data_IF_172569141630
#
_entry.id   IF_172569141630
#
_cell.length_a   1.000
_cell.length_b   1.000
_cell.length_c   1.000
_cell.angle_alpha   90.00
_cell.angle_beta   90.00
_cell.angle_gamma   90.00
#
_symmetry.space_group_name_H-M   'P 1'
#
loop_
_entity.id
_entity.type
_entity.pdbx_description
1 polymer ?
#
# COMPACT_ATOMS: atom_id res chain seq x y z
N UNK A 1 -7.03 -2.23 29.07
CA UNK A 1 -6.01 -1.60 28.48
C UNK A 1 -4.99 -2.49 28.21
N UNK A 2 -4.23 -3.16 29.36
CA UNK A 2 -2.87 -3.76 29.64
C UNK A 2 -2.68 -4.13 28.45
N UNK A 3 -3.83 -5.46 27.80
CA UNK A 3 -3.60 -6.19 26.90
C UNK A 3 -2.82 -6.07 25.30
N UNK A 4 -3.18 -4.28 25.13
CA UNK A 4 -2.28 -3.74 23.87
C UNK A 4 -1.28 -4.16 23.18
N UNK A 5 -0.38 -4.96 24.40
CA UNK A 5 1.09 -5.49 24.28
C UNK A 5 0.81 -7.01 22.96
N UNK A 6 -0.23 -7.53 23.52
CA UNK A 6 -0.81 -8.66 22.86
C UNK A 6 -1.58 -8.67 21.69
N UNK A 7 -2.69 -7.63 21.19
CA UNK A 7 -3.26 -7.13 20.41
C UNK A 7 -4.28 -6.24 21.18
N UNK A 8 -4.79 -5.15 19.98
CA UNK A 8 -5.82 -4.00 20.16
C UNK A 8 -6.97 -4.94 20.31
N UNK A 9 -7.95 -4.08 20.84
CA UNK A 9 -9.02 -4.33 21.24
C UNK A 9 -10.29 -2.89 20.77
N UNK A 10 -11.49 -3.20 20.94
CA UNK A 10 -12.42 -2.01 19.93
C UNK A 10 -12.19 -0.85 20.73
N UNK A 11 -11.73 -0.29 21.76
CA UNK A 11 -11.43 0.97 22.55
C UNK A 11 -10.06 1.17 22.00
N UNK A 12 -9.36 0.20 21.62
CA UNK A 12 -7.89 0.65 21.02
C UNK A 12 -7.47 -0.14 19.74
N UNK A 13 -8.29 0.35 18.95
CA UNK A 13 -8.70 -0.18 17.41
C UNK A 13 -7.48 0.79 16.61
N UNK A 14 -7.17 2.07 16.95
CA UNK A 14 -6.29 2.46 16.02
C UNK A 14 -4.80 2.25 16.50
N UNK A 15 -4.70 1.85 17.65
CA UNK A 15 -3.52 0.96 17.83
C UNK A 15 -2.73 -0.12 16.70
N UNK A 16 -3.73 -0.56 15.74
CA UNK A 16 -3.68 -1.51 14.59
C UNK A 16 -2.17 -0.85 13.92
N UNK A 17 -2.06 0.06 13.89
CA UNK A 17 -0.90 0.64 12.99
C UNK A 17 0.51 0.59 13.39
N UNK A 18 0.06 0.46 15.33
CA UNK A 18 1.80 0.54 15.91
C UNK A 18 2.46 -0.68 15.50
N UNK A 19 1.51 -2.28 15.96
CA UNK A 19 2.30 -3.19 15.36
C UNK A 19 2.93 -3.18 14.25
N UNK A 20 2.26 -2.49 12.78
CA UNK A 20 2.62 -2.53 11.79
C UNK A 20 3.99 -1.67 11.50
N UNK A 21 4.06 -0.31 12.20
CA UNK A 21 5.03 0.50 12.03
C UNK A 21 6.23 -0.47 13.01
N UNK A 22 6.10 -1.17 14.18
CA UNK A 22 7.19 -1.74 14.74
C UNK A 22 7.73 -3.08 13.74
N UNK A 23 6.83 -3.67 12.76
CA UNK A 23 7.64 -4.69 11.89
C UNK A 23 8.66 -4.11 11.24
N UNK A 24 7.80 -2.97 10.22
CA UNK A 24 8.44 -1.90 9.70
C UNK A 24 10.19 -1.43 9.78
N UNK A 25 9.80 -1.74 11.37
CA UNK A 25 11.26 -0.84 11.76
C UNK A 25 12.13 -2.20 12.16
N UNK A 26 11.88 -3.38 12.14
CA UNK A 26 12.62 -4.12 12.49
C UNK A 26 13.02 -5.02 10.83
N UNK A 27 12.19 -4.72 10.15
CA UNK A 27 12.73 -4.62 8.66
C UNK A 27 13.75 -3.79 8.00
N UNK A 28 13.57 -2.72 8.43
CA UNK A 28 14.25 -1.41 7.86
C UNK A 28 15.87 -1.75 7.62
N UNK A 29 16.48 -2.28 8.56
CA UNK A 29 18.13 -2.25 9.00
C UNK A 29 18.41 -3.22 7.81
N UNK A 30 17.60 -4.62 7.34
CA UNK A 30 17.55 -5.67 6.45
C UNK A 30 17.61 -5.05 4.83
N UNK A 31 16.59 -4.59 4.54
CA UNK A 31 16.02 -3.61 3.59
C UNK A 31 17.34 -2.95 3.32
N UNK A 32 17.91 -2.26 4.31
CA UNK A 32 18.82 -0.59 3.92
C UNK A 32 20.19 -1.67 3.48
N UNK A 33 20.53 -2.79 3.84
CA UNK A 33 21.92 -3.73 3.45
C UNK A 33 21.67 -3.96 2.29
N UNK A 34 20.59 -4.00 2.06
CA UNK A 34 20.30 -4.62 0.54
C UNK A 34 19.92 -3.33 -0.52
N UNK A 35 19.16 -2.55 -0.31
CA UNK A 35 19.01 -1.27 -1.21
C UNK A 35 20.08 -0.36 -1.70
N UNK A 36 21.67 -0.79 -0.68
CA UNK A 36 22.70 -0.09 -0.98
C UNK A 36 23.25 -0.65 -1.92
N UNK A 37 22.62 -2.07 -2.10
CA UNK A 37 23.84 -2.85 -3.30
C UNK A 37 23.10 -3.08 -4.58
N UNK A 38 21.62 -3.27 -4.64
CA UNK A 38 20.75 -3.66 -5.34
C UNK A 38 20.69 -2.74 -6.28
N UNK A 39 20.87 -3.31 -7.33
CA UNK A 39 20.55 -2.48 -8.71
C UNK A 39 19.43 -1.68 -9.11
N UNK A 40 19.31 -0.90 -10.13
CA UNK A 40 17.68 -0.24 -10.47
C UNK A 40 17.03 -1.70 -10.72
N UNK A 41 17.29 -2.33 -11.48
CA UNK A 41 16.40 -3.41 -12.14
C UNK A 41 16.27 -4.13 -11.24
N UNK A 42 17.16 -4.92 -10.16
CA UNK A 42 16.33 -5.52 -8.97
C UNK A 42 15.40 -4.89 -7.86
N UNK A 43 15.44 -3.79 -7.57
CA UNK A 43 14.44 -2.32 -7.28
C UNK A 43 13.28 -2.67 -7.81
N UNK A 44 13.36 -2.03 -9.15
CA UNK A 44 12.29 -2.68 -10.10
C UNK A 44 11.44 -4.08 -10.33
N UNK A 45 12.02 -5.22 -9.97
CA UNK A 45 11.47 -6.32 -10.30
C UNK A 45 10.80 -6.31 -8.98
N UNK A 46 11.41 -6.08 -7.65
CA UNK A 46 10.75 -6.29 -6.39
C UNK A 46 9.44 -5.35 -6.70
N UNK A 47 9.65 -4.15 -7.05
CA UNK A 47 8.56 -3.23 -7.03
C UNK A 47 6.91 -3.51 -8.22
N UNK A 48 7.41 -4.36 -9.03
CA UNK A 48 6.76 -5.19 -10.00
C UNK A 48 5.78 -6.41 -9.48
N UNK A 49 6.54 -7.09 -8.75
CA UNK A 49 5.69 -8.17 -8.03
C UNK A 49 5.12 -7.20 -6.83
N UNK A 50 4.91 -6.78 -6.07
CA UNK A 50 4.66 -5.88 -5.11
C UNK A 50 3.22 -4.94 -5.35
N UNK A 51 3.62 -4.81 -6.84
CA UNK A 51 2.39 -3.90 -7.91
C UNK A 51 1.72 -5.32 -8.24
N UNK A 52 1.63 -6.21 -8.42
CA UNK A 52 0.97 -7.31 -8.33
C UNK A 52 0.01 -7.68 -7.65
N UNK A 53 1.05 -7.72 -6.64
CA UNK A 53 0.25 -7.79 -5.23
C UNK A 53 -1.18 -6.95 -4.85
N UNK A 54 -0.21 -5.59 -5.15
CA UNK A 54 -1.77 -4.76 -4.88
C UNK A 54 -3.30 -5.06 -5.33
N UNK A 55 -3.34 -5.99 -6.57
CA UNK A 55 -4.39 -5.99 -7.05
C UNK A 55 -5.28 -7.63 -6.29
N UNK A 56 -4.44 -8.22 -5.30
CA UNK A 56 -4.60 -9.62 -4.84
C UNK A 56 -6.29 -9.40 -3.92
N UNK A 57 -5.92 -7.94 -3.31
CA UNK A 57 -7.52 -7.83 -2.29
C UNK A 57 -8.67 -8.13 -3.72
N UNK A 58 -8.92 -7.55 -5.28
CA UNK A 58 -10.12 -7.44 -5.79
C UNK A 58 -10.02 -9.28 -6.27
N UNK A 59 -9.11 -9.77 -6.61
CA UNK A 59 -9.00 -11.25 -6.88
C UNK A 59 -9.45 -12.01 -6.46
N UNK A 60 -9.61 -11.52 -4.97
CA UNK A 60 -9.86 -12.60 -3.85
C UNK A 60 -11.38 -12.36 -3.63
N UNK A 61 -12.37 -11.11 -4.12
CA UNK A 61 -13.17 -11.00 -4.48
C UNK A 61 -13.73 -11.39 -5.52
N UNK A 62 -13.22 -11.46 -6.77
CA UNK A 62 -14.13 -11.69 -7.89
C UNK A 62 -14.22 -13.75 -8.06
N UNK A 63 -13.29 -14.30 -7.33
CA UNK A 63 -12.64 -15.41 -7.34
C UNK A 63 -13.79 -16.08 -7.58
N UNK A 64 -15.17 -15.87 -6.50
CA UNK A 64 -16.13 -16.61 -6.53
C UNK A 64 -17.03 -16.50 -7.54
N UNK A 65 -16.82 -15.42 -8.19
CA UNK A 65 -17.48 -15.67 -9.26
C UNK A 65 -17.20 -15.84 -10.43
N UNK A 66 -15.87 -16.18 -10.64
CA UNK A 66 -15.51 -17.66 -11.69
C UNK A 66 -15.24 -18.78 -11.18
N UNK A 67 -16.29 -19.46 -10.10
CA UNK A 67 -16.61 -20.80 -9.63
C UNK A 67 -15.23 -21.30 -8.90
N UNK A 68 -14.49 -20.21 -8.28
CA UNK A 68 -13.60 -20.75 -6.88
C UNK A 68 -14.79 -20.46 -5.77
N UNK A 69 -14.55 -22.29 -5.28
CA UNK A 69 -15.34 -22.58 -3.72
C UNK A 69 -14.15 -22.16 -2.86
N UNK A 70 -12.85 -21.48 -2.47
CA UNK A 70 -12.28 -21.64 -1.54
C UNK A 70 -11.96 -22.80 -0.89
N UNK A 71 -10.93 -23.07 0.22
CA UNK A 71 -10.78 -24.42 1.08
C UNK A 71 -11.55 -24.56 2.02
N UNK A 72 -12.16 -25.28 2.77
CA UNK A 72 -13.01 -25.35 3.53
C UNK A 72 -13.55 -24.40 4.21
N UNK A 73 -14.16 -23.77 3.26
CA UNK A 73 -14.42 -22.17 3.92
C UNK A 73 -13.85 -20.99 3.99
N UNK A 74 -12.31 -21.38 3.95
CA UNK A 74 -11.36 -20.13 3.44
C UNK A 74 -11.41 -19.75 2.01
N UNK A 75 -11.84 -18.35 2.09
CA UNK A 75 -11.53 -17.96 0.30
C UNK A 75 -10.04 -17.07 0.19
N UNK A 76 -9.42 -17.08 1.26
CA UNK A 76 -7.67 -16.88 0.48
C UNK A 76 -7.66 -17.57 -0.14
N UNK A 77 -6.57 -16.94 -1.07
CA UNK A 77 -5.50 -17.09 -2.44
C UNK A 77 -4.19 -17.56 -2.26
N UNK A 78 -4.08 -18.13 -3.42
CA UNK A 78 -2.58 -18.17 -3.72
C UNK A 78 -1.57 -18.79 -1.92
N UNK A 79 -2.42 -20.30 -1.99
CA UNK A 79 -1.77 -21.17 -0.47
C UNK A 79 -2.24 -20.35 0.32
N UNK A 80 -2.50 -19.34 0.93
CA UNK A 80 -3.08 -18.85 2.16
C UNK A 80 -4.27 -19.83 2.50
N UNK A 81 -4.37 -20.18 3.88
CA UNK A 81 -5.39 -20.97 4.36
C UNK A 81 -5.31 -21.11 5.77
N UNK A 82 -6.43 -21.73 6.45
CA UNK A 82 -6.38 -21.61 8.14
C UNK A 82 -5.42 -21.44 8.64
N UNK A 83 -4.71 -22.71 8.59
CA UNK A 83 -3.31 -23.37 8.99
C UNK A 83 -2.04 -22.78 8.10
N UNK A 84 -2.28 -21.81 6.98
CA UNK A 84 -1.04 -20.97 6.29
C UNK A 84 -1.37 -19.79 6.28
N UNK A 85 -0.98 -18.73 6.62
CA UNK A 85 -0.49 -17.18 6.69
C UNK A 85 -0.15 -16.66 5.59
N UNK A 86 0.73 -17.55 5.34
CA UNK A 86 2.18 -17.16 4.61
C UNK A 86 2.20 -17.65 2.80
N UNK A 87 0.91 -17.05 2.43
CA UNK A 87 0.97 -17.50 0.92
C UNK A 87 1.82 -16.39 -0.08
N UNK A 88 1.62 -17.06 -1.38
CA UNK A 88 3.10 -16.48 -2.69
C UNK A 88 3.19 -14.92 -2.58
N UNK A 89 2.78 -14.35 -1.77
CA UNK A 89 2.92 -12.95 -2.14
C UNK A 89 3.60 -12.68 -0.78
N UNK A 90 3.42 -13.12 0.06
CA UNK A 90 3.35 -12.75 2.00
C UNK A 90 4.55 -12.06 1.78
N UNK A 91 5.58 -12.41 1.48
CA UNK A 91 6.79 -11.57 1.86
C UNK A 91 7.16 -10.17 0.61
N UNK A 92 6.62 -10.20 0.00
CA UNK A 92 6.34 -9.46 -1.13
C UNK A 92 5.43 -8.14 -1.44
N UNK A 93 4.13 -8.24 -0.10
CA UNK A 93 3.03 -7.41 -0.42
C UNK A 93 3.33 -6.62 0.75
N UNK A 94 1.94 -5.64 1.00
CA UNK A 94 1.75 -4.92 1.93
C UNK A 94 2.61 -3.20 2.16
N UNK A 95 2.71 -3.21 3.31
CA UNK A 95 3.98 -1.93 3.51
C UNK A 95 5.01 -1.65 2.94
N UNK A 96 5.93 -3.14 3.34
CA UNK A 96 7.34 -2.94 2.56
C UNK A 96 7.23 -2.45 1.26
N UNK A 97 6.31 -2.05 0.23
CA UNK A 97 6.43 -2.10 -0.74
C UNK A 97 6.68 -0.25 -0.76
N UNK A 98 5.67 0.53 0.09
CA UNK A 98 6.05 1.44 -0.07
C UNK A 98 7.01 2.44 0.29
N UNK A 99 7.99 1.31 1.04
CA UNK A 99 8.95 1.97 1.63
C UNK A 99 10.19 1.83 0.66
N UNK A 100 9.78 0.49 -0.22
CA UNK A 100 11.06 0.32 -1.30
C UNK A 100 10.39 1.44 -2.60
N UNK A 101 9.67 1.49 -2.56
CA UNK A 101 8.90 2.71 -3.51
C UNK A 101 9.30 4.15 -3.27
N UNK A 102 9.15 4.27 -2.20
CA UNK A 102 9.75 5.74 -1.74
C UNK A 102 11.27 5.95 -1.82
N UNK A 103 12.14 4.75 -1.40
CA UNK A 103 13.49 4.86 -1.61
C UNK A 103 13.79 4.74 -3.23
N UNK A 104 13.26 4.19 -3.69
CA UNK A 104 13.17 4.58 -5.29
C UNK A 104 13.07 5.29 -6.32
N UNK A 105 11.91 6.08 -5.59
CA UNK A 105 11.53 7.88 -6.25
C UNK A 105 12.53 8.57 -5.86
N UNK A 106 12.97 7.90 -4.64
CA UNK A 106 14.14 9.47 -4.07
C UNK A 106 15.53 9.04 -5.09
N UNK A 107 15.91 7.87 -4.89
CA UNK A 107 17.24 7.75 -5.65
C UNK A 107 17.05 7.93 -6.71
N UNK A 108 15.61 7.86 -7.56
CA UNK A 108 15.59 8.01 -8.99
C UNK A 108 14.14 8.67 -9.35
N UNK A 109 14.61 10.20 -8.95
CA UNK A 109 13.60 11.39 -8.51
C UNK A 109 12.43 10.89 -10.32
N UNK A 110 11.41 11.12 -10.32
CA UNK A 110 10.72 11.84 -11.43
C UNK A 110 11.15 12.56 -12.16
N UNK A 111 11.20 12.92 -13.31
CA UNK A 111 11.36 14.37 -13.89
C UNK A 111 10.09 14.70 -15.03
N UNK A 112 8.89 14.77 -13.93
CA UNK A 112 7.83 15.37 -14.44
C UNK A 112 8.16 17.04 -14.49
N UNK A 113 6.84 17.39 -15.43
CA UNK A 113 6.66 18.92 -14.94
C UNK A 113 5.67 19.33 -14.35
N UNK A 114 5.51 20.14 -13.71
CA UNK A 114 3.76 20.59 -12.63
C UNK A 114 3.02 20.07 -13.06
N UNK A 115 2.90 20.63 -14.21
CA UNK A 115 1.32 20.46 -15.22
C UNK A 115 1.54 18.30 -15.35
N UNK A 116 2.31 17.73 -15.83
CA UNK A 116 2.41 16.56 -16.02
C UNK A 116 2.05 15.68 -14.52
N UNK A 117 2.98 16.52 -13.35
CA UNK A 117 2.35 15.59 -12.35
C UNK A 117 1.37 15.59 -11.46
N UNK A 118 0.05 17.00 -12.12
CA UNK A 118 -0.75 17.56 -11.18
C UNK A 118 -1.82 16.46 -12.79
N UNK A 119 -1.30 16.21 -13.76
CA UNK A 119 -2.37 16.08 -15.26
C UNK A 119 -2.77 14.25 -14.68
N UNK A 120 -1.28 13.61 -14.21
CA UNK A 120 -1.45 12.20 -13.82
C UNK A 120 -2.44 11.98 -12.48
N UNK A 121 -1.48 12.48 -11.16
CA UNK A 121 -1.66 12.84 -10.14
C UNK A 121 -3.26 13.20 -9.76
N UNK A 122 -3.64 14.07 -9.63
CA UNK A 122 -5.33 14.21 -9.70
C UNK A 122 -6.33 13.02 -10.41
N UNK A 123 -6.26 12.35 -11.69
CA UNK A 123 -6.70 11.33 -11.91
C UNK A 123 -6.91 10.53 -11.41
N UNK A 124 -5.57 10.48 -11.11
CA UNK A 124 -4.64 8.52 -10.28
C UNK A 124 -5.79 9.02 -8.97
N UNK A 125 -5.70 9.46 -8.23
CA UNK A 125 -6.21 10.10 -6.99
C UNK A 125 -7.92 10.01 -6.75
N UNK A 126 -8.29 10.68 -7.70
CA UNK A 126 -9.87 10.71 -7.72
C UNK A 126 -10.23 9.62 -8.14
N UNK A 127 -9.88 8.54 -8.99
CA UNK A 127 -9.86 7.21 -9.46
C UNK A 127 -9.98 6.24 -8.55
N UNK A 128 -8.54 6.86 -7.52
CA UNK A 128 -8.28 5.56 -5.90
C UNK A 128 -9.26 5.71 -5.27
N UNK A 129 -9.79 6.93 -5.08
CA UNK A 129 -11.13 7.48 -4.38
C UNK A 129 -12.14 7.10 -4.01
N UNK A 130 -12.54 7.39 -5.80
CA UNK A 130 -14.18 6.69 -6.18
C UNK A 130 -13.77 5.13 -6.53
N UNK A 131 -12.92 4.15 -6.23
CA UNK A 131 -13.39 3.17 -5.98
C UNK A 131 -13.37 2.86 -4.71
N UNK A 132 -12.28 3.19 -3.67
CA UNK A 132 -12.91 3.19 -2.34
C UNK A 132 -14.38 3.82 -1.84
N UNK A 133 -14.70 4.97 -2.27
CA UNK A 133 -16.10 5.13 -1.86
C UNK A 133 -17.14 4.66 -2.53
N UNK A 134 -17.23 4.57 -3.45
CA UNK A 134 -18.31 3.92 -4.08
C UNK A 134 -18.24 2.48 -3.75
N UNK A 135 -16.96 1.45 -3.97
CA UNK A 135 -16.99 0.40 -3.47
C UNK A 135 -17.28 0.00 -2.04
N UNK A 136 -17.19 0.92 -1.15
CA UNK A 136 -17.91 1.03 -0.06
C UNK A 136 -19.09 1.26 -0.01
N UNK A 137 -20.06 1.86 -0.48
CA UNK A 137 -21.15 1.86 -0.90
C UNK A 137 -21.80 1.02 -1.64
N UNK A 138 -21.35 -0.01 -2.56
CA UNK A 138 -21.69 -0.97 -3.27
C UNK A 138 -21.67 -2.00 -2.28
N UNK A 139 -20.93 -2.43 -1.46
CA UNK A 139 -20.40 -3.49 -0.75
C UNK A 139 -21.07 -3.52 0.14
N UNK A 140 -22.05 -2.12 0.98
CA UNK A 140 -22.95 -2.09 1.66
C UNK A 140 -24.00 -2.53 1.78
N UNK A 141 -24.23 -1.61 0.35
CA UNK A 141 -25.56 -2.95 -0.20
C UNK A 141 -25.72 -4.13 -0.57
N UNK A 142 -24.78 -4.63 -1.17
CA UNK A 142 -25.06 -5.99 -1.59
C UNK A 142 -24.93 -7.10 0.05
N UNK A 143 -23.74 -6.38 1.10
CA UNK A 143 -23.64 -7.53 1.93
C UNK A 143 -23.11 -6.64 3.44
N UNK A 144 -24.82 -6.02 3.41
CA UNK A 144 -24.95 -5.50 4.61
C UNK A 144 -24.16 -5.91 5.72
N UNK A 145 -23.17 -5.12 6.40
CA UNK A 145 -23.07 -5.91 7.81
C UNK A 145 -22.01 -7.06 8.22
N UNK A 146 -21.28 -7.19 6.89
CA UNK A 146 -20.13 -8.19 6.73
C UNK A 146 -19.14 -7.48 6.45
N UNK A 147 -18.59 -7.20 7.27
CA UNK A 147 -17.56 -6.47 7.46
C UNK A 147 -15.71 -6.92 7.00
N UNK A 148 -15.69 -7.94 6.57
CA UNK A 148 -14.91 -8.88 6.13
C UNK A 148 -15.12 -7.89 4.30
N UNK A 149 -16.50 -8.31 3.57
CA UNK A 149 -15.98 -7.27 2.19
C UNK A 149 -15.82 -6.13 2.32
N UNK A 150 -16.71 -5.06 3.24
CA UNK A 150 -16.46 -3.88 3.47
C UNK A 150 -15.26 -3.33 3.24
N UNK A 151 -13.91 -4.00 4.22
CA UNK A 151 -12.55 -3.90 4.70
C UNK A 151 -11.89 -3.91 3.53
N UNK A 152 -12.48 -4.88 2.18
CA UNK A 152 -11.20 -5.02 0.67
C UNK A 152 -11.10 -3.43 0.31
N UNK A 153 -11.90 -2.79 0.28
CA UNK A 153 -11.85 -1.62 -0.34
C UNK A 153 -11.42 -0.13 0.18
N UNK A 154 -10.90 -0.68 1.65
CA UNK A 154 -10.21 -0.23 2.74
C UNK A 154 -8.86 -0.65 2.96
N UNK A 155 -8.16 -1.85 2.37
CA UNK A 155 -7.01 -2.30 2.66
C UNK A 155 -5.83 -1.60 2.50
N UNK A 156 -4.67 -0.99 2.64
CA UNK A 156 -3.56 -0.23 3.05
C UNK A 156 -2.93 -0.94 1.55
N UNK A 157 -2.55 -2.32 1.11
CA UNK A 157 -1.97 -3.15 0.44
C UNK A 157 -3.42 -2.83 -0.69
N UNK A 158 -4.12 -2.29 -0.94
CA UNK A 158 -4.76 -2.43 -2.47
C UNK A 158 -4.46 -1.67 -3.26
N UNK A 159 -4.85 -1.87 -4.88
CA UNK A 159 -4.31 -1.08 -5.67
C UNK A 159 -4.51 0.42 -5.91
N UNK A 160 -6.39 0.71 -4.91
CA UNK A 160 -6.71 1.89 -4.78
C UNK A 160 -6.32 3.05 -3.88
N UNK A 161 -5.62 2.24 -3.05
CA UNK A 161 -4.92 3.17 -1.78
C UNK A 161 -3.37 3.32 -2.41
N UNK A 162 -3.03 2.71 -3.24
CA UNK A 162 -1.77 2.96 -3.68
C UNK A 162 -2.04 4.52 -4.78
N UNK A 163 -3.19 4.48 -5.16
CA UNK A 163 -3.37 5.28 -6.30
C UNK A 163 -3.80 6.91 -5.61
N UNK A 164 -3.95 6.48 -4.68
CA UNK A 164 -4.41 7.91 -3.44
C UNK A 164 -2.87 8.25 -2.71
N UNK A 165 -2.12 7.26 -2.66
CA UNK A 165 -0.89 7.41 -1.46
C UNK A 165 0.18 8.12 -3.00
N UNK A 166 0.78 7.42 -3.51
CA UNK A 166 1.75 7.69 -4.95
C UNK A 166 1.75 9.20 -5.58
N UNK A 167 -0.01 9.61 -5.13
CA UNK A 167 0.60 11.17 -6.26
C UNK A 167 0.36 12.14 -4.88
N UNK A 168 0.25 11.49 -3.53
CA UNK A 168 0.40 12.20 -2.48
C UNK A 168 1.61 12.65 -2.14
N UNK A 169 2.28 11.44 -2.38
CA UNK A 169 4.12 11.08 -1.87
C UNK A 169 5.00 12.29 -3.00
N UNK A 170 3.93 11.80 -4.23
CA UNK A 170 4.73 12.72 -5.56
C UNK A 170 4.70 14.08 -5.11
N UNK A 171 3.97 15.04 -4.99
CA UNK A 171 3.34 15.96 -4.59
C UNK A 171 3.90 16.68 -3.22
N UNK A 172 4.26 15.47 -2.06
CA UNK A 172 5.05 16.18 -0.83
C UNK A 172 6.51 16.38 -0.97
N UNK A 173 7.02 14.86 -1.48
CA UNK A 173 8.49 15.02 -2.03
C UNK A 173 8.84 16.06 -2.57
N UNK A 174 7.99 16.62 -3.89
CA UNK A 174 8.68 17.68 -4.91
C UNK A 174 8.48 19.15 -4.69
N UNK A 175 7.21 19.57 -3.78
CA UNK A 175 7.03 20.61 -2.96
C UNK A 175 7.83 20.56 -1.87
N UNK A 176 8.55 19.43 -0.95
CA UNK A 176 9.28 19.49 0.07
C UNK A 176 10.42 20.51 -0.68
N UNK A 177 11.26 19.73 -1.80
CA UNK A 177 12.17 19.83 -2.64
C UNK A 177 12.27 21.30 -3.11
N UNK A 178 11.15 21.76 -3.66
CA UNK A 178 10.92 23.41 -3.98
C UNK A 178 11.27 24.39 -3.07
N UNK A 179 10.38 24.35 -1.82
CA UNK A 179 10.74 24.68 -0.67
C UNK A 179 12.44 24.72 -0.36
N UNK A 180 13.01 23.92 -0.19
CA UNK A 180 14.42 23.90 0.24
C UNK A 180 15.63 24.38 -0.89
N UNK A 181 14.95 24.38 -1.88
CA UNK A 181 15.95 25.18 -3.08
C UNK A 181 15.65 26.69 -2.48
N UNK A 182 14.57 27.22 -2.66
CA UNK A 182 13.85 28.39 -1.80
C UNK A 182 14.69 29.41 -0.95
N UNK A 183 14.72 28.19 0.10
CA UNK A 183 14.90 28.45 1.36
C UNK A 183 16.81 28.90 0.97
N UNK A 184 17.65 27.76 0.57
CA UNK A 184 19.09 27.89 0.28
C UNK A 184 19.55 28.78 -0.71
N UNK A 185 18.56 29.57 -1.98
CA UNK A 185 18.69 30.26 -2.84
C UNK A 185 18.36 32.09 -1.82
N UNK A 186 17.99 31.50 -0.98
CA UNK A 186 17.81 32.90 -0.39
C UNK A 186 19.21 33.16 0.89
N UNK A 187 19.66 32.14 1.12
CA UNK A 187 20.94 32.09 1.85
C UNK A 187 22.12 32.37 1.41
N UNK A 188 22.35 32.14 0.24
CA UNK A 188 23.78 32.16 -0.44
C UNK A 188 23.42 32.82 -1.74
N UNK A 189 23.18 34.41 -2.20
CA UNK A 189 23.57 34.72 -3.14
C UNK A 189 24.60 34.90 -3.80
#
# INVERSE_FOLDING_TARGET
>A
IWTFIFNFNYDTTPLWYLYMLVGLYFIIPIFHAWLERATRKDIKLFLSIWGISLFLPYIKMAAPALGYIGNWGNMDILGVCDWNAFGSFYYVSGFIGYLILAHYLVKYPLQWSWRKTLAIGIPMFVTGYAITFGGYLIMQEYFPGNYAYLEIVWLFGGINVFMMTFPVFVLAYRSLKYLLRLFFQKWHP
#
